data_IF_680357886276
#
_entry.id   IF_680357886276
#
_cell.length_a   1.000
_cell.length_b   1.000
_cell.length_c   1.000
_cell.angle_alpha   90.00
_cell.angle_beta   90.00
_cell.angle_gamma   90.00
#
_symmetry.space_group_name_H-M   'P 1'
#
loop_
_entity.id
_entity.type
_entity.pdbx_description
1 polymer ?
#
# COMPACT_ATOMS: atom_id res chain seq x y z
N UNK A 1 -53.07 11.87 -34.06
CA UNK A 1 -52.84 11.25 -32.57
C UNK A 1 -51.46 10.91 -33.46
N UNK A 2 -50.34 11.25 -32.63
CA UNK A 2 -48.70 11.37 -33.09
C UNK A 2 -48.16 10.40 -32.50
N UNK A 3 -47.16 9.09 -32.33
CA UNK A 3 -46.62 8.79 -31.70
C UNK A 3 -45.55 9.39 -30.88
N UNK A 4 -45.01 9.55 -29.52
CA UNK A 4 -43.98 10.13 -29.06
C UNK A 4 -43.34 9.20 -28.88
N UNK A 5 -41.60 9.18 -29.60
CA UNK A 5 -40.48 9.19 -29.52
C UNK A 5 -40.25 9.06 -28.19
N UNK A 6 -39.22 7.56 -27.48
CA UNK A 6 -38.73 7.29 -26.28
C UNK A 6 -37.65 7.52 -27.02
N UNK A 7 -36.59 8.29 -26.39
CA UNK A 7 -35.30 8.59 -26.34
C UNK A 7 -34.80 7.95 -25.46
N UNK A 8 -34.51 6.46 -25.29
CA UNK A 8 -34.06 5.92 -24.44
C UNK A 8 -32.62 6.12 -24.08
N UNK A 9 -31.93 6.68 -23.06
CA UNK A 9 -30.24 7.24 -22.16
C UNK A 9 -30.15 5.49 -21.47
N UNK A 10 -29.55 5.10 -22.18
CA UNK A 10 -28.38 4.27 -21.39
C UNK A 10 -27.48 4.85 -20.78
N UNK A 11 -28.14 4.54 -19.43
CA UNK A 11 -27.03 4.95 -18.34
C UNK A 11 -26.23 3.65 -18.39
N UNK A 12 -24.91 3.61 -18.99
CA UNK A 12 -24.32 2.29 -18.84
C UNK A 12 -23.11 2.94 -17.28
N UNK A 13 -24.08 2.14 -16.69
CA UNK A 13 -23.57 1.84 -15.16
C UNK A 13 -21.67 1.76 -15.36
N UNK A 14 -20.73 2.24 -15.52
CA UNK A 14 -19.40 1.95 -14.79
C UNK A 14 -19.09 1.11 -14.18
N UNK A 15 -19.35 -0.39 -14.08
CA UNK A 15 -18.95 -1.18 -12.96
C UNK A 15 -17.30 -1.29 -13.05
N UNK A 16 -16.97 -0.63 -12.07
CA UNK A 16 -15.57 -0.69 -11.35
C UNK A 16 -15.38 -1.79 -11.12
N UNK A 17 -14.46 -3.20 -12.08
CA UNK A 17 -14.01 -4.58 -11.57
C UNK A 17 -13.83 -4.38 -9.86
N UNK A 18 -13.37 -5.53 -8.99
CA UNK A 18 -12.58 -5.47 -8.28
C UNK A 18 -11.22 -5.10 -8.33
N UNK A 19 -10.43 -4.18 -7.99
CA UNK A 19 -8.91 -3.77 -8.55
C UNK A 19 -8.25 -5.34 -8.10
N UNK A 20 -7.61 -6.13 -9.63
CA UNK A 20 -7.27 -7.25 -8.94
C UNK A 20 -5.76 -6.30 -8.35
N UNK A 21 -4.95 -7.17 -7.42
CA UNK A 21 -3.48 -6.61 -6.91
C UNK A 21 -3.00 -6.09 -7.56
N UNK A 22 -1.77 -5.25 -7.31
CA UNK A 22 -0.79 -5.05 -8.12
C UNK A 22 0.56 -5.54 -7.83
N UNK A 23 1.43 -5.92 -8.90
CA UNK A 23 3.15 -6.23 -8.65
C UNK A 23 3.79 -5.07 -9.33
N UNK A 24 4.87 -5.40 -8.50
CA UNK A 24 5.91 -4.38 -9.07
C UNK A 24 6.66 -4.76 -10.21
N UNK A 25 6.58 -3.63 -11.30
CA UNK A 25 7.62 -3.87 -12.78
C UNK A 25 8.64 -4.41 -12.56
N UNK A 26 9.09 -5.40 -13.55
CA UNK A 26 11.20 -5.83 -13.13
C UNK A 26 11.56 -4.37 -13.39
N UNK A 27 13.33 -4.61 -12.59
CA UNK A 27 14.12 -3.31 -12.66
C UNK A 27 13.14 -2.03 -12.00
N UNK A 28 12.55 -2.40 -11.34
CA UNK A 28 11.66 -1.07 -10.07
C UNK A 28 12.79 -0.52 -9.56
N UNK A 29 13.13 0.84 -9.75
CA UNK A 29 14.23 1.39 -8.66
C UNK A 29 13.88 1.13 -6.78
N UNK A 30 14.89 1.11 -6.11
CA UNK A 30 14.45 1.24 -4.79
C UNK A 30 14.15 2.67 -4.67
N UNK A 31 12.60 2.95 -4.11
CA UNK A 31 12.31 4.06 -3.18
C UNK A 31 10.64 4.02 -2.56
N UNK A 32 9.91 5.34 -2.66
CA UNK A 32 8.33 5.34 -2.24
C UNK A 32 7.68 5.23 -3.42
N UNK A 33 6.78 4.33 -3.51
CA UNK A 33 6.09 4.66 -4.79
C UNK A 33 4.47 4.88 -4.57
N UNK A 34 3.50 5.50 -4.86
CA UNK A 34 2.49 5.48 -5.00
C UNK A 34 1.70 4.55 -6.19
N UNK A 35 0.77 3.82 -5.87
CA UNK A 35 -0.07 3.01 -7.15
C UNK A 35 -1.40 3.71 -6.94
N UNK A 36 -1.81 3.90 -8.28
CA UNK A 36 -3.59 4.38 -9.00
C UNK A 36 -3.16 3.59 -9.84
N UNK A 37 -5.06 3.54 -9.56
CA UNK A 37 -5.73 2.96 -10.99
C UNK A 37 -6.47 3.66 -11.55
N UNK A 38 -6.21 3.77 -12.62
CA UNK A 38 -6.86 4.24 -13.56
C UNK A 38 -8.19 3.68 -13.61
N UNK A 39 -9.35 4.51 -15.21
CA UNK A 39 -10.93 4.15 -15.11
C UNK A 39 -10.80 2.50 -15.37
N UNK A 40 -9.77 1.62 -15.80
CA UNK A 40 -9.82 0.40 -16.75
C UNK A 40 -9.52 -0.75 -15.86
N UNK A 41 -9.02 -0.05 -14.66
CA UNK A 41 -8.29 -0.78 -13.50
C UNK A 41 -6.67 -1.08 -13.40
N UNK A 42 -6.44 -0.14 -14.55
CA UNK A 42 -4.67 -0.31 -14.81
C UNK A 42 -3.65 0.52 -13.78
N UNK A 43 -3.28 -0.24 -13.42
CA UNK A 43 -2.26 -0.07 -11.99
C UNK A 43 -0.90 1.25 -12.76
N UNK A 44 -0.74 1.98 -12.02
CA UNK A 44 0.31 3.16 -12.31
C UNK A 44 1.18 3.52 -11.06
N UNK A 45 2.37 3.08 -11.08
CA UNK A 45 3.38 3.65 -10.04
C UNK A 45 4.15 4.66 -10.26
N UNK A 46 3.83 5.61 -9.55
CA UNK A 46 4.38 6.81 -9.26
C UNK A 46 5.78 6.76 -8.24
N UNK A 47 6.65 7.00 -9.05
CA UNK A 47 7.76 7.36 -7.40
C UNK A 47 7.78 9.12 -6.96
N UNK A 48 7.48 8.76 -5.48
CA UNK A 48 7.23 10.02 -4.85
C UNK A 48 8.34 10.09 -3.74
N UNK A 49 9.51 9.30 -3.74
CA UNK A 49 10.49 9.68 -2.95
C UNK A 49 11.51 8.94 -3.27
N UNK A 50 12.68 9.13 -3.37
CA UNK A 50 13.94 8.54 -3.48
C UNK A 50 14.27 7.15 -2.57
N UNK A 51 15.20 6.31 -2.52
CA UNK A 51 15.74 5.91 -1.59
C UNK A 51 16.62 6.71 -0.51
N UNK A 52 16.53 5.74 0.86
CA UNK A 52 17.12 6.56 1.59
C UNK A 52 18.36 6.93 1.48
N UNK A 53 19.30 7.60 1.49
CA UNK A 53 20.96 7.67 1.56
C UNK A 53 21.41 6.73 2.38
N UNK A 54 22.75 6.21 1.76
CA UNK A 54 23.79 5.67 2.38
C UNK A 54 23.84 5.94 3.93
N UNK A 55 23.71 7.34 4.59
CA UNK A 55 23.88 7.33 6.07
C UNK A 55 22.57 7.50 6.53
N UNK A 56 21.35 7.49 6.10
CA UNK A 56 20.23 7.49 6.74
C UNK A 56 20.07 5.67 6.95
N UNK A 57 20.18 5.09 5.58
CA UNK A 57 20.40 3.07 5.33
C UNK A 57 21.69 2.38 6.82
N UNK A 58 22.26 3.39 7.31
CA UNK A 58 23.98 3.45 7.95
C UNK A 58 23.14 3.38 9.55
N UNK A 59 22.13 4.55 9.48
CA UNK A 59 22.03 4.98 10.52
C UNK A 59 20.75 4.34 11.56
N UNK A 60 20.03 3.58 10.91
CA UNK A 60 18.87 2.89 10.58
C UNK A 60 19.12 1.03 11.31
N UNK A 61 20.32 0.97 10.74
CA UNK A 61 20.94 -0.55 10.69
C UNK A 61 21.43 -0.12 12.03
N UNK A 62 22.18 0.58 12.90
CA UNK A 62 23.08 1.01 13.56
C UNK A 62 22.27 0.92 15.12
N UNK A 63 21.03 1.60 14.96
CA UNK A 63 20.03 2.00 15.95
C UNK A 63 19.60 0.44 16.85
N UNK A 64 19.97 0.19 18.08
CA UNK A 64 19.57 -1.00 18.80
C UNK A 64 18.37 -0.73 18.92
N UNK A 65 17.25 -0.95 18.00
CA UNK A 65 15.66 -1.30 18.29
C UNK A 65 15.31 -2.51 18.41
N UNK A 66 15.22 -3.38 19.85
CA UNK A 66 14.19 -4.44 19.46
C UNK A 66 12.85 -4.57 18.68
N UNK A 67 12.45 -5.51 17.92
CA UNK A 67 10.82 -5.33 17.14
C UNK A 67 11.17 -4.85 15.98
N UNK A 68 12.01 -5.09 14.83
CA UNK A 68 11.97 -4.45 13.42
C UNK A 68 13.36 -5.12 12.71
N UNK A 69 12.53 -6.01 11.18
CA UNK A 69 13.81 -6.90 10.51
C UNK A 69 14.27 -5.23 9.62
N UNK A 70 15.61 -5.47 9.50
CA UNK A 70 16.19 -4.31 9.11
C UNK A 70 16.03 -4.05 7.46
N UNK A 71 14.88 -4.95 6.70
CA UNK A 71 14.34 -4.35 5.68
C UNK A 71 13.19 -3.87 5.91
N UNK A 72 12.43 -4.40 6.73
CA UNK A 72 11.23 -3.73 7.19
C UNK A 72 11.79 -2.21 7.85
N UNK A 73 12.79 -1.78 8.57
CA UNK A 73 13.44 -0.82 8.66
C UNK A 73 13.25 0.47 8.07
N UNK A 74 14.25 0.22 6.73
CA UNK A 74 14.47 1.04 5.53
C UNK A 74 13.07 1.40 4.88
N UNK A 75 12.32 0.45 4.59
CA UNK A 75 11.08 0.21 3.65
C UNK A 75 10.22 0.80 4.54
N UNK A 76 9.70 0.12 5.80
CA UNK A 76 8.62 1.10 6.51
C UNK A 76 9.20 2.13 7.15
N UNK A 77 10.34 2.97 7.66
CA UNK A 77 10.39 4.21 7.57
C UNK A 77 9.96 5.14 6.55
N UNK A 78 10.41 4.66 5.35
CA UNK A 78 10.63 5.40 4.23
C UNK A 78 8.95 5.60 3.90
N UNK A 79 7.93 4.86 4.48
CA UNK A 79 6.37 4.97 3.66
C UNK A 79 5.94 5.40 4.87
N UNK A 80 6.38 5.17 6.45
CA UNK A 80 5.95 5.85 7.46
C UNK A 80 6.23 7.64 7.04
N UNK A 81 7.20 8.04 6.82
CA UNK A 81 7.31 9.41 6.38
C UNK A 81 5.96 10.01 5.50
N UNK A 82 4.98 8.96 4.50
CA UNK A 82 3.91 9.59 4.10
C UNK A 82 3.04 9.74 4.93
N UNK A 83 2.92 9.63 6.03
CA UNK A 83 2.05 9.26 7.03
C UNK A 83 2.41 10.60 8.42
N UNK A 84 2.34 11.95 8.19
CA UNK A 84 2.56 12.64 8.79
C UNK A 84 2.67 14.08 8.58
N UNK A 85 1.25 14.81 9.11
CA UNK A 85 0.02 13.96 9.01
C UNK A 85 -0.45 13.60 8.06
N UNK A 86 -0.15 12.52 7.53
CA UNK A 86 -0.42 11.96 5.86
C UNK A 86 -2.28 11.29 6.13
N UNK A 87 -3.24 11.26 4.85
CA UNK A 87 -3.88 10.54 4.58
C UNK A 87 -3.48 9.32 3.28
N UNK A 88 -3.70 8.36 3.38
CA UNK A 88 -3.53 7.61 2.22
C UNK A 88 -5.04 7.82 1.86
N UNK A 89 -5.30 8.65 0.48
CA UNK A 89 -6.28 8.85 -0.32
C UNK A 89 -7.05 7.51 -0.89
N UNK A 90 -8.00 7.79 -0.89
CA UNK A 90 -8.98 6.68 -1.60
C UNK A 90 -8.20 6.13 -2.93
N UNK A 91 -8.16 5.31 -3.02
CA UNK A 91 -7.82 4.69 -4.01
C UNK A 91 -6.41 4.47 -4.88
N UNK A 92 -5.67 4.76 -3.22
CA UNK A 92 -4.54 4.71 -3.51
C UNK A 92 -3.65 3.94 -2.50
N UNK A 93 -2.71 2.96 -2.90
CA UNK A 93 -1.87 2.56 -2.44
C UNK A 93 -0.59 2.91 -2.12
N UNK A 94 0.04 2.56 -1.21
CA UNK A 94 1.76 3.01 -0.94
C UNK A 94 2.54 2.37 -1.01
N UNK A 95 4.04 1.84 -1.28
CA UNK A 95 4.84 0.81 -1.53
C UNK A 95 6.00 1.56 -1.18
N UNK A 96 6.91 0.95 -0.46
CA UNK A 96 8.52 1.22 -0.58
C UNK A 96 8.85 0.16 -0.31
N UNK A 97 10.14 -0.28 -1.80
CA UNK A 97 11.28 -1.04 -2.44
C UNK A 97 12.53 -0.72 -1.81
N UNK A 98 12.97 -1.91 -0.95
CA UNK A 98 14.62 -1.93 -1.16
C UNK A 98 15.14 -3.30 -1.26
N UNK A 99 15.96 -3.00 -2.24
CA UNK A 99 16.13 -4.72 -3.05
C UNK A 99 15.49 -5.39 -3.26
N UNK A 100 14.65 -6.78 -2.39
CA UNK A 100 13.44 -7.31 -2.99
C UNK A 100 12.43 -7.59 -1.90
N UNK A 101 12.43 -6.60 -0.78
CA UNK A 101 11.21 -6.19 0.32
C UNK A 101 10.84 -5.28 0.32
N UNK A 102 9.64 -5.38 0.21
CA UNK A 102 8.92 -4.51 0.00
C UNK A 102 7.81 -3.89 1.33
N UNK A 103 7.85 -3.43 1.63
CA UNK A 103 6.61 -2.45 2.89
C UNK A 103 5.63 -1.80 2.14
N UNK A 104 4.72 -1.90 2.48
CA UNK A 104 2.93 -1.95 1.52
C UNK A 104 2.34 -1.31 2.80
N UNK A 105 1.27 -0.39 2.38
CA UNK A 105 -0.04 -0.19 2.76
C UNK A 105 -1.08 0.37 1.70
N UNK A 106 -2.13 -0.91 1.99
CA UNK A 106 -3.46 -0.58 0.74
C UNK A 106 -4.55 0.09 1.44
N UNK A 107 -5.02 1.35 0.79
CA UNK A 107 -6.26 1.70 1.56
C UNK A 107 -7.67 1.19 0.75
N UNK A 108 -8.19 -0.06 1.38
CA UNK A 108 -9.53 -0.34 0.50
C UNK A 108 -11.12 -0.07 1.12
N UNK A 109 -10.65 1.17 1.61
CA UNK A 109 -11.65 2.01 2.12
C UNK A 109 -12.04 2.87 1.27
N UNK A 110 -13.68 2.89 1.15
CA UNK A 110 -14.41 4.20 0.19
C UNK A 110 -14.12 5.51 0.77
N UNK A 111 -13.36 5.83 2.03
CA UNK A 111 -12.68 7.03 2.59
C UNK A 111 -11.04 6.80 2.19
N UNK A 112 -10.44 8.05 2.41
CA UNK A 112 -9.23 8.49 3.16
C UNK A 112 -8.76 7.89 4.34
N UNK A 113 -7.91 6.81 4.60
CA UNK A 113 -7.37 6.42 5.83
C UNK A 113 -6.63 7.26 6.36
N UNK A 114 -6.69 8.30 7.52
CA UNK A 114 -5.34 8.98 7.99
C UNK A 114 -4.53 8.14 8.88
N UNK A 115 -3.66 8.12 8.47
CA UNK A 115 -2.22 7.35 8.95
C UNK A 115 -1.40 8.59 9.73
N UNK A 116 -0.81 7.63 11.03
CA UNK A 116 0.65 8.27 11.71
C UNK A 116 1.75 6.82 11.43
N UNK A 117 2.85 8.08 11.43
CA UNK A 117 4.13 7.53 11.45
C UNK A 117 4.54 6.33 12.90
N UNK A 118 3.74 6.55 13.55
CA UNK A 118 3.31 5.17 15.13
C UNK A 118 2.45 4.65 14.18
N UNK A 119 0.79 4.85 13.61
CA UNK A 119 0.24 3.46 13.12
C UNK A 119 1.61 2.41 12.24
N UNK A 120 1.72 2.85 11.28
CA UNK A 120 2.70 2.00 10.83
C UNK A 120 3.46 1.09 11.27
N UNK A 121 4.23 1.97 12.26
CA UNK A 121 5.57 1.86 13.21
C UNK A 121 5.10 0.77 13.90
N UNK A 122 3.76 0.47 14.57
CA UNK A 122 3.28 -0.42 15.39
C UNK A 122 2.75 -1.48 14.69
N UNK A 123 2.20 -1.33 13.46
CA UNK A 123 1.75 -2.51 12.65
C UNK A 123 2.80 -3.33 12.28
N UNK A 124 3.89 -2.61 11.54
CA UNK A 124 5.17 -3.29 11.11
C UNK A 124 6.01 -4.05 12.72
N UNK A 125 5.65 -3.45 13.61
CA UNK A 125 6.36 -4.24 14.92
C UNK A 125 5.34 -5.19 15.43
N UNK A 126 3.79 -5.27 15.38
CA UNK A 126 3.07 -6.28 15.40
C UNK A 126 3.30 -7.41 14.43
N UNK A 127 3.40 -7.31 13.00
CA UNK A 127 3.67 -8.46 12.24
C UNK A 127 4.87 -8.97 12.37
N UNK A 128 5.97 -8.28 12.84
CA UNK A 128 7.79 -8.86 13.22
C UNK A 128 7.40 -9.88 14.43
N UNK A 129 6.35 -9.17 15.54
CA UNK A 129 6.32 -10.16 16.19
C UNK A 129 5.75 -11.28 16.32
N UNK A 130 4.73 -11.28 15.53
CA UNK A 130 4.07 -12.52 15.30
C UNK A 130 4.50 -14.12 14.00
N UNK A 131 4.72 -13.15 12.92
CA UNK A 131 5.51 -13.65 11.84
C UNK A 131 6.80 -14.16 12.13
N UNK A 132 7.72 -13.17 12.76
CA UNK A 132 9.11 -13.04 13.25
C UNK A 132 9.46 -12.65 12.42
N UNK A 133 10.89 -12.06 12.47
CA UNK A 133 12.16 -11.89 11.69
C UNK A 133 12.21 -12.17 10.34
N UNK A 134 12.26 -11.17 9.43
CA UNK A 134 12.83 -11.76 8.05
C UNK A 134 11.61 -12.34 7.12
N UNK A 135 10.72 -12.94 8.04
CA UNK A 135 9.54 -13.54 7.41
C UNK A 135 7.95 -12.63 7.01
N UNK A 136 8.20 -13.00 5.71
CA UNK A 136 6.35 -12.15 5.01
C UNK A 136 5.41 -11.97 6.11
N UNK A 137 4.45 -11.11 6.22
CA UNK A 137 3.49 -11.05 6.41
C UNK A 137 2.57 -9.68 6.40
N UNK A 138 1.46 -9.86 6.80
CA UNK A 138 0.44 -8.83 6.53
C UNK A 138 -0.38 -8.62 8.10
N UNK A 139 -1.15 -7.19 7.88
CA UNK A 139 -2.24 -7.40 8.73
C UNK A 139 -3.32 -6.05 8.03
N UNK A 140 -4.53 -6.94 8.49
CA UNK A 140 -5.42 -5.50 8.13
C UNK A 140 -6.19 -5.11 9.27
N UNK A 141 -6.30 -3.52 9.30
CA UNK A 141 -6.88 -2.46 10.45
C UNK A 141 -8.12 -2.21 9.97
N UNK A 142 -9.18 -3.09 10.45
CA UNK A 142 -10.82 -2.96 9.74
C UNK A 142 -11.33 -1.35 10.88
N UNK A 143 -11.35 -0.06 10.70
CA UNK A 143 -11.88 0.99 11.39
C UNK A 143 -13.31 0.66 11.33
N UNK A 144 -14.18 0.51 12.51
CA UNK A 144 -15.73 0.22 12.92
C UNK A 144 -16.79 0.60 11.87
N UNK A 145 -15.97 1.29 10.81
CA UNK A 145 -17.18 2.03 9.99
C UNK A 145 -16.34 1.98 8.57
N UNK A 146 -15.81 1.57 7.96
CA UNK A 146 -14.97 1.46 6.60
C UNK A 146 -14.39 0.19 6.60
N UNK A 147 -14.16 -0.25 4.81
CA UNK A 147 -12.84 -1.54 4.51
C UNK A 147 -11.67 -0.72 4.94
N UNK A 148 -11.12 -1.69 5.86
CA UNK A 148 -9.94 -1.37 6.43
C UNK A 148 -8.32 -1.00 5.79
N UNK A 149 -7.00 -0.63 6.05
CA UNK A 149 -6.12 -0.81 5.66
C UNK A 149 -5.82 -1.95 5.50
N UNK A 150 -4.92 -2.75 4.54
CA UNK A 150 -3.94 -3.71 4.50
C UNK A 150 -2.47 -3.18 4.63
N UNK A 151 -1.86 -3.74 5.73
CA UNK A 151 -0.39 -2.95 6.29
C UNK A 151 0.69 -4.56 6.14
N UNK A 152 1.72 -4.21 5.50
CA UNK A 152 2.57 -5.59 5.06
C UNK A 152 4.30 -5.36 4.90
N UNK A 153 4.88 -6.47 5.06
CA UNK A 153 5.84 -6.48 4.09
C UNK A 153 6.37 -8.04 3.49
N UNK A 154 6.52 -8.09 2.07
CA UNK A 154 6.93 -9.62 1.69
C UNK A 154 7.60 -8.97 0.37
N UNK A 155 7.90 -10.17 0.21
CA UNK A 155 9.51 -10.06 -1.52
C UNK A 155 8.61 -9.14 -2.58
N UNK A 156 9.45 -8.92 -3.36
CA UNK A 156 9.05 -7.78 -4.68
C UNK A 156 8.41 -8.68 -5.46
N UNK A 157 8.71 -9.80 -5.33
CA UNK A 157 7.84 -10.73 -6.43
C UNK A 157 6.17 -11.25 -6.12
N UNK A 158 5.58 -10.68 -4.99
CA UNK A 158 4.23 -11.05 -4.25
C UNK A 158 3.44 -10.28 -5.07
N UNK A 159 2.34 -10.93 -5.02
CA UNK A 159 0.70 -9.71 -5.64
C UNK A 159 0.05 -9.23 -4.33
N UNK A 160 0.48 -7.89 -3.93
CA UNK A 160 0.02 -6.91 -3.04
C UNK A 160 -1.66 -6.10 -2.95
N UNK A 161 -1.85 -5.78 -1.58
CA UNK A 161 -3.25 -5.58 -2.38
C UNK A 161 -4.25 -5.93 -2.78
N UNK A 162 -4.28 -7.18 -2.94
CA UNK A 162 -5.52 -7.70 -3.89
C UNK A 162 -7.13 -7.74 -3.25
N UNK A 163 -7.71 -7.12 -3.91
CA UNK A 163 -8.62 -6.59 -3.41
C UNK A 163 -9.47 -8.08 -3.18
N UNK A 164 -9.72 -9.01 -2.39
CA UNK A 164 -10.81 -10.13 -2.94
C UNK A 164 -9.80 -11.45 -3.22
N UNK A 165 -8.73 -11.36 -2.88
CA UNK A 165 -7.86 -12.82 -2.91
C UNK A 165 -7.92 -13.01 -0.77
N UNK A 166 -8.50 -14.06 -0.72
CA UNK A 166 -8.38 -14.44 0.53
C UNK A 166 -7.30 -15.26 1.07
N UNK A 167 -7.33 -15.73 1.96
CA UNK A 167 -6.27 -16.32 2.49
C UNK A 167 -6.72 -17.47 2.87
#
# INVERSE_FOLDING_TARGET
MRPATYLGALFGALFAGPAAGWTIPADQPDGVYRVSYDANGTVAHTLIAPPLSPEEKRSLLSAPKPGRSLPSRITGRQLSNQCNPGGIARGYDFYSIAGTTVAYVCNFGSTSWTCTVNDLTNDYAHITAICGWYQSGWRIRWPATNRGAQIGYEPSWENFCGRGIDG
#
